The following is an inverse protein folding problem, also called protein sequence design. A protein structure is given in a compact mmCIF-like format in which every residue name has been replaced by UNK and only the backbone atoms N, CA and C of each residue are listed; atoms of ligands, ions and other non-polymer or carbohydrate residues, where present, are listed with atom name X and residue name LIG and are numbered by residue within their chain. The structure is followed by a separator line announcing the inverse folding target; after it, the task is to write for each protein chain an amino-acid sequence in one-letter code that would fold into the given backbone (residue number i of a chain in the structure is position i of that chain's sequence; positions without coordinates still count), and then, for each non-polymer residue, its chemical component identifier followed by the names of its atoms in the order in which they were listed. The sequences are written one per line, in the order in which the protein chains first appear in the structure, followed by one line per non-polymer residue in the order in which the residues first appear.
data_IF_475802961003
#
_entry.id   IF_475802961003
#
_cell.length_a   1.000
_cell.length_b   1.000
_cell.length_c   1.000
_cell.angle_alpha   90.00
_cell.angle_beta   90.00
_cell.angle_gamma   90.00
#
_symmetry.space_group_name_H-M   'P 1'
#
loop_
_entity.id
_entity.type
_entity.pdbx_description
1 polymer ?
#
# COMPACT_ATOMS: atom_id res chain seq x y z
N UNK A 1 -6.68 45.94 -11.25
CA UNK A 1 -5.66 44.97 -10.64
C UNK A 1 -6.24 43.36 -10.21
N UNK A 2 -5.55 42.43 -10.94
CA UNK A 2 -6.05 41.28 -10.97
C UNK A 2 -5.71 40.70 -9.96
N UNK A 3 -6.36 40.09 -9.04
CA UNK A 3 -6.29 39.09 -7.97
C UNK A 3 -6.41 37.44 -8.86
N UNK A 4 -5.70 36.83 -9.36
CA UNK A 4 -5.77 34.95 -9.92
C UNK A 4 -5.47 34.43 -8.54
N UNK A 5 -6.46 33.82 -8.38
CA UNK A 5 -6.56 33.30 -7.06
C UNK A 5 -6.89 31.81 -7.94
N UNK A 6 -5.82 30.86 -8.13
CA UNK A 6 -5.27 29.44 -8.78
C UNK A 6 -6.61 28.80 -7.99
N UNK A 7 -7.22 28.29 -8.65
CA UNK A 7 -8.31 27.51 -7.91
C UNK A 7 -7.79 26.10 -8.53
N UNK A 8 -6.93 25.30 -7.21
CA UNK A 8 -6.71 24.34 -7.18
C UNK A 8 -7.71 23.38 -7.77
N UNK A 9 -7.71 23.08 -9.07
CA UNK A 9 -8.67 21.67 -9.52
C UNK A 9 -8.74 20.59 -8.66
N UNK A 10 -9.62 20.77 -7.47
CA UNK A 10 -9.71 18.94 -7.04
C UNK A 10 -10.05 18.20 -8.34
N UNK A 11 -10.03 17.40 -8.31
CA UNK A 11 -10.25 16.18 -9.61
C UNK A 11 -11.40 15.17 -8.28
N UNK A 12 -12.78 15.69 -8.76
CA UNK A 12 -13.67 14.82 -8.23
C UNK A 12 -13.69 13.31 -8.30
N UNK A 13 -13.32 12.22 -8.31
CA UNK A 13 -13.16 11.11 -8.19
C UNK A 13 -14.60 10.79 -7.53
N UNK A 14 -15.26 10.36 -8.47
CA UNK A 14 -16.79 9.84 -8.04
C UNK A 14 -16.72 8.68 -6.80
N UNK A 15 -17.66 9.35 -5.34
CA UNK A 15 -18.24 8.33 -4.90
C UNK A 15 -19.32 7.33 -5.17
N UNK A 16 -18.60 5.70 -5.27
CA UNK A 16 -20.06 4.98 -4.64
C UNK A 16 -19.40 3.86 -4.08
N UNK A 17 -20.45 3.24 -2.89
CA UNK A 17 -20.38 3.30 -1.51
C UNK A 17 -19.51 1.76 -1.12
N UNK A 18 -19.38 2.18 0.29
CA UNK A 18 -19.19 1.57 1.26
C UNK A 18 -18.67 -0.09 1.50
N UNK A 19 -17.33 -0.20 0.40
CA UNK A 19 -16.73 -2.01 1.10
C UNK A 19 -15.54 -1.65 0.75
N UNK A 20 -14.85 -0.63 2.22
CA UNK A 20 -13.33 -0.56 2.34
C UNK A 20 -12.37 -1.03 1.27
N UNK A 21 -12.17 -0.65 -0.03
CA UNK A 21 -11.06 -1.35 -0.66
C UNK A 21 -11.19 -0.87 -1.99
N UNK A 22 -10.01 -1.45 -2.71
CA UNK A 22 -9.81 -1.97 -4.16
C UNK A 22 -10.01 -3.50 -4.48
N UNK A 23 -10.53 -3.40 -6.23
CA UNK A 23 -9.59 -4.87 -6.50
C UNK A 23 -8.49 -5.64 -5.91
N UNK A 24 -7.35 -4.87 -5.79
CA UNK A 24 -6.00 -4.99 -5.68
C UNK A 24 -6.49 -5.55 -4.20
N UNK A 25 -6.62 -4.65 -3.17
CA UNK A 25 -6.68 -4.70 -1.50
C UNK A 25 -7.61 -4.13 -1.05
N UNK A 26 -8.38 -4.73 -0.01
CA UNK A 26 -9.35 -4.46 0.38
C UNK A 26 -8.62 -3.57 2.06
N UNK A 27 -9.03 -2.18 2.14
CA UNK A 27 -8.61 -1.79 2.97
C UNK A 27 -9.45 -0.25 3.00
N UNK A 28 -9.23 0.40 4.22
CA UNK A 28 -9.89 1.15 5.35
C UNK A 28 -9.10 2.70 4.89
N UNK A 29 -8.27 3.29 3.93
CA UNK A 29 -7.56 4.12 3.53
C UNK A 29 -6.69 4.36 2.47
N UNK A 30 -6.58 5.34 2.14
CA UNK A 30 -6.12 5.60 1.07
C UNK A 30 -4.78 6.75 0.74
N UNK A 31 -3.88 6.30 -0.06
CA UNK A 31 -2.66 7.20 -0.56
C UNK A 31 -2.75 8.49 -1.01
N UNK A 32 -2.01 9.55 0.03
CA UNK A 32 -1.92 10.95 -1.02
C UNK A 32 -0.54 10.81 -1.66
N UNK A 33 -0.69 10.36 -3.08
CA UNK A 33 0.84 10.37 -3.66
C UNK A 33 1.35 11.65 -3.75
N UNK A 34 2.84 11.45 -3.53
CA UNK A 34 3.62 12.35 -3.63
C UNK A 34 4.00 13.35 -4.91
N UNK A 35 3.60 12.05 -5.95
CA UNK A 35 4.04 12.82 -7.58
C UNK A 35 3.36 13.53 -8.37
N UNK A 36 2.43 12.93 -7.97
CA UNK A 36 0.88 14.22 -8.72
C UNK A 36 -0.01 14.57 -7.67
N UNK A 37 0.32 14.82 -6.17
CA UNK A 37 -0.66 15.21 -5.11
C UNK A 37 -2.13 14.67 -5.64
N UNK A 38 -2.11 13.63 -5.75
CA UNK A 38 -3.55 12.81 -5.81
C UNK A 38 -3.94 11.77 -4.74
N UNK A 39 -5.38 11.53 -5.30
CA UNK A 39 -5.65 10.26 -3.50
C UNK A 39 -5.93 9.18 -4.29
N UNK A 40 -5.33 7.96 -3.82
CA UNK A 40 -5.79 6.25 -4.70
C UNK A 40 -5.53 5.68 -3.61
N UNK A 41 -6.74 4.76 -3.73
CA UNK A 41 -7.12 3.75 -2.27
C UNK A 41 -5.47 2.73 -2.68
N UNK A 42 -4.79 2.29 -3.85
CA UNK A 42 -3.57 1.72 -3.88
C UNK A 42 -2.34 2.52 -5.09
N UNK A 43 -1.51 1.51 -4.91
CA UNK A 43 -0.59 1.73 -5.18
C UNK A 43 -1.05 1.32 -7.42
N UNK A 44 -1.56 0.24 -7.28
CA UNK A 44 -2.10 -0.44 -8.85
C UNK A 44 -2.83 0.45 -9.16
N UNK A 45 -3.99 0.99 -8.42
CA UNK A 45 -5.12 2.26 -8.82
C UNK A 45 -4.51 3.51 -9.27
N UNK A 46 -3.31 3.96 -8.77
CA UNK A 46 -2.52 4.86 -9.26
C UNK A 46 -2.22 4.36 -10.83
N UNK A 47 -1.04 3.49 -10.40
CA UNK A 47 -0.47 2.98 -11.90
C UNK A 47 -1.27 2.71 -12.80
N UNK A 48 -2.68 2.10 -12.50
CA UNK A 48 -3.43 2.26 -13.85
C UNK A 48 -4.30 3.11 -14.24
N UNK A 49 -4.24 4.45 -13.68
CA UNK A 49 -4.83 5.87 -13.85
C UNK A 49 -3.69 6.90 -14.12
N UNK A 50 -2.16 6.82 -13.86
CA UNK A 50 -1.43 7.56 -14.49
C UNK A 50 -0.27 7.18 -15.25
N UNK A 51 0.30 7.99 -15.72
CA UNK A 51 1.17 7.67 -17.04
C UNK A 51 2.66 6.87 -16.41
N UNK A 52 2.63 7.28 -14.78
CA UNK A 52 3.91 7.18 -13.99
C UNK A 52 3.61 5.95 -12.72
N UNK A 53 4.64 5.27 -12.14
CA UNK A 53 4.28 4.36 -11.61
C UNK A 53 4.60 5.28 -9.94
N UNK A 54 3.64 4.70 -9.08
CA UNK A 54 3.90 5.34 -7.79
C UNK A 54 5.15 4.51 -6.89
N UNK A 55 6.18 5.24 -6.39
CA UNK A 55 6.92 4.75 -5.40
C UNK A 55 6.43 4.87 -4.12
N UNK A 56 5.99 3.76 -3.51
CA UNK A 56 5.72 3.27 -2.41
C UNK A 56 6.53 3.74 -0.85
N UNK A 57 7.88 3.74 -1.27
CA UNK A 57 8.33 3.95 -0.24
C UNK A 57 8.44 5.90 0.09
N UNK A 58 8.09 6.75 -1.09
CA UNK A 58 7.93 8.21 -0.22
C UNK A 58 6.28 8.34 -0.28
N UNK A 59 5.32 7.63 -0.35
CA UNK A 59 3.98 7.76 0.54
C UNK A 59 4.08 8.48 1.94
N UNK A 60 4.11 9.38 2.40
CA UNK A 60 4.14 10.09 3.85
C UNK A 60 2.47 10.74 4.70
N UNK A 61 2.11 9.82 3.65
CA UNK A 61 0.24 10.79 4.07
C UNK A 61 -0.36 9.57 3.53
N UNK A 62 -1.67 9.69 4.69
CA UNK A 62 -2.67 8.89 4.22
C UNK A 62 -4.11 9.44 4.52
N UNK A 63 -5.36 9.76 4.15
CA UNK A 63 -6.60 9.62 4.20
C UNK A 63 -7.37 8.56 4.88
N UNK A 64 -8.15 8.62 5.89
CA UNK A 64 -8.58 7.50 6.33
C UNK A 64 -9.92 7.49 5.35
N UNK A 65 -10.47 6.37 5.27
CA UNK A 65 -11.76 6.05 4.46
C UNK A 65 -12.88 5.88 5.19
N UNK A 66 -12.57 5.96 6.20
CA UNK A 66 -14.18 6.27 7.26
C UNK A 66 -14.24 7.56 8.01
N UNK A 67 -13.77 8.43 8.59
CA UNK A 67 -13.58 9.92 8.69
C UNK A 67 -12.87 10.94 7.76
N UNK A 68 -12.60 10.27 6.66
CA UNK A 68 -11.88 11.41 5.66
C UNK A 68 -10.53 12.26 6.19
N UNK A 69 -10.15 12.07 7.47
CA UNK A 69 -8.48 12.51 8.12
C UNK A 69 -7.72 12.40 7.25
N UNK A 70 -7.06 13.55 7.04
CA UNK A 70 -5.62 13.61 6.68
C UNK A 70 -4.63 13.35 7.14
N UNK A 71 -3.71 11.99 7.54
CA UNK A 71 -2.73 12.35 8.70
C UNK A 71 -1.38 11.52 7.95
N UNK A 72 -0.17 11.11 8.62
CA UNK A 72 0.96 10.32 8.50
C UNK A 72 0.33 9.48 7.85
N UNK A 73 1.10 8.39 7.21
CA UNK A 73 1.45 6.98 7.48
C UNK A 73 1.23 6.22 8.70
N UNK A 74 0.48 5.61 9.18
CA UNK A 74 0.69 4.73 10.51
C UNK A 74 -0.52 3.48 10.68
N UNK A 75 -0.73 2.99 11.67
CA UNK A 75 -1.50 1.71 10.98
C UNK A 75 -2.95 1.62 11.12
N UNK A 76 -3.10 3.28 11.83
CA UNK A 76 -4.57 3.12 12.55
C UNK A 76 -4.45 4.81 12.16
N UNK A 77 -6.11 5.28 12.45
CA UNK A 77 -6.52 6.40 12.01
C UNK A 77 -6.04 7.28 13.46
N UNK A 78 -5.67 8.55 13.57
CA UNK A 78 -5.37 9.32 14.44
C UNK A 78 -6.50 9.93 15.20
N UNK A 79 -7.80 10.34 14.51
CA UNK A 79 -8.88 10.11 14.68
C UNK A 79 -10.18 9.54 15.16
N UNK A 80 -10.21 8.85 14.57
CA UNK A 80 -11.36 7.79 15.02
C UNK A 80 -10.80 6.19 15.08
N UNK A 81 -9.26 5.97 15.33
CA UNK A 81 -8.64 4.93 16.09
C UNK A 81 -9.51 3.70 15.22
N UNK A 82 -9.61 4.37 14.08
CA UNK A 82 -10.02 2.99 12.71
C UNK A 82 -8.53 2.24 11.98
N UNK A 83 -8.18 1.09 12.45
CA UNK A 83 -7.27 0.25 11.84
C UNK A 83 -7.31 0.18 10.31
N UNK A 84 -6.61 0.35 9.80
CA UNK A 84 -6.52 0.62 7.91
C UNK A 84 -6.70 -1.19 7.31
N UNK A 85 -6.22 -2.31 8.07
CA UNK A 85 -5.71 -3.13 7.81
C UNK A 85 -5.25 -4.36 8.68
N UNK A 86 -6.40 -5.16 8.73
CA UNK A 86 -5.68 -6.48 9.40
C UNK A 86 -4.38 -6.84 9.31
N UNK A 87 -3.85 -7.22 7.76
CA UNK A 87 -2.28 -6.90 8.09
C UNK A 87 -1.79 -5.56 7.76
N UNK A 88 -0.92 -5.08 8.42
CA UNK A 88 -0.56 -4.28 8.24
C UNK A 88 1.16 -4.00 7.71
N UNK A 89 1.77 -3.31 6.87
CA UNK A 89 3.50 -3.39 6.69
C UNK A 89 3.54 -1.85 6.39
N UNK A 90 4.22 -0.70 7.31
CA UNK A 90 4.62 0.68 7.22
C UNK A 90 5.41 0.44 6.20
N UNK A 91 6.71 0.10 6.34
CA UNK A 91 7.55 -0.33 5.65
C UNK A 91 7.59 -0.54 3.48
N UNK A 92 6.74 -1.21 3.33
CA UNK A 92 5.82 -1.13 2.35
C UNK A 92 4.50 -0.48 1.97
N UNK A 93 4.28 0.30 2.97
CA UNK A 93 2.91 1.27 3.26
C UNK A 93 1.81 0.21 2.55
N UNK A 94 2.11 -1.00 2.75
CA UNK A 94 0.88 -2.35 2.64
C UNK A 94 -0.23 -2.07 3.85
N UNK A 95 -1.69 -1.74 2.92
CA UNK A 95 -2.60 -2.52 4.31
C UNK A 95 -3.38 -3.34 3.44
N UNK A 96 -4.01 -3.97 4.11
CA UNK A 96 -4.95 -5.27 3.50
C UNK A 96 -5.78 -6.12 4.97
N UNK A 97 -7.15 -6.08 4.85
CA UNK A 97 -8.39 -6.56 5.77
C UNK A 97 -8.06 -7.89 5.23
N UNK A 98 -7.97 -8.42 3.84
CA UNK A 98 -8.10 -10.05 3.71
C UNK A 98 -6.74 -10.76 4.69
N UNK A 99 -6.85 -12.31 5.05
CA UNK A 99 -6.05 -12.62 5.20
C UNK A 99 -5.10 -13.58 4.10
N UNK A 100 -4.00 -13.17 3.42
CA UNK A 100 -3.60 -14.12 2.53
C UNK A 100 -2.12 -14.68 3.00
N UNK A 101 -2.10 -15.02 4.43
CA UNK A 101 -0.66 -15.00 5.40
C UNK A 101 0.16 -13.97 4.78
N UNK A 102 0.20 -13.16 4.80
CA UNK A 102 1.33 -12.80 4.03
C UNK A 102 1.95 -11.74 4.94
N UNK A 103 3.18 -11.84 4.74
CA UNK A 103 4.16 -11.43 5.58
C UNK A 103 5.78 -10.51 4.86
N UNK A 104 6.43 -10.29 5.52
CA UNK A 104 7.04 -8.77 4.95
C UNK A 104 8.64 -9.87 4.91
N UNK A 105 9.21 -10.04 3.92
CA UNK A 105 10.60 -10.42 4.04
C UNK A 105 11.58 -9.22 4.17
N UNK A 106 12.33 -9.76 5.11
CA UNK A 106 13.78 -8.50 5.26
C UNK A 106 14.42 -8.59 3.71
N UNK A 107 15.09 -9.54 3.38
CA UNK A 107 16.39 -9.95 2.57
C UNK A 107 15.61 -9.18 0.96
N UNK A 108 14.47 -9.35 0.70
CA UNK A 108 13.69 -8.69 -0.38
C UNK A 108 13.54 -7.77 -0.38
N UNK A 109 12.73 -7.21 1.01
CA UNK A 109 12.21 -5.78 1.39
C UNK A 109 10.77 -5.66 0.69
N UNK A 110 10.52 -6.64 0.74
CA UNK A 110 9.20 -6.54 0.13
C UNK A 110 8.10 -7.69 0.61
N UNK A 111 6.49 -6.97 0.51
CA UNK A 111 5.81 -8.14 1.70
C UNK A 111 5.54 -8.99 0.58
N UNK A 112 5.41 -10.35 0.69
CA UNK A 112 5.00 -11.99 0.34
C UNK A 112 3.97 -12.51 0.80
N UNK A 113 3.27 -13.28 0.54
CA UNK A 113 1.80 -14.51 0.39
C UNK A 113 2.29 -15.50 0.30
N UNK A 114 1.68 -16.14 1.22
CA UNK A 114 1.59 -17.76 1.54
C UNK A 114 2.03 -17.93 2.77
N UNK A 115 2.81 -17.58 4.03
CA UNK A 115 2.99 -17.28 4.82
C UNK A 115 4.79 -17.51 5.07
N UNK A 116 5.14 -16.63 6.08
CA UNK A 116 6.26 -17.15 6.25
C UNK A 116 7.27 -18.41 6.53
N UNK A 117 5.84 -19.03 7.44
CA UNK A 117 6.53 -20.41 7.64
C UNK A 117 6.79 -21.29 6.62
N UNK A 118 6.47 -20.76 5.49
CA UNK A 118 6.69 -21.68 4.23
C UNK A 118 7.67 -21.32 2.98
N UNK A 119 7.88 -20.57 3.27
CA UNK A 119 9.36 -19.77 2.76
C UNK A 119 10.55 -19.61 3.34
N UNK A 120 11.28 -19.48 2.54
CA UNK A 120 12.96 -19.12 3.07
C UNK A 120 13.56 -18.01 2.22
N UNK A 121 13.87 -17.07 2.48
CA UNK A 121 15.12 -16.12 1.86
C UNK A 121 16.05 -16.80 1.16
N UNK A 122 17.08 -16.80 0.19
CA UNK A 122 18.13 -17.16 -0.42
C UNK A 122 18.84 -16.13 -0.83
N UNK A 123 19.83 -15.82 -0.04
CA UNK A 123 20.41 -14.56 -0.16
C UNK A 123 21.36 -14.69 -1.40
N UNK A 124 22.10 -15.82 -1.56
CA UNK A 124 22.43 -15.68 -2.95
C UNK A 124 21.49 -15.37 -4.31
N UNK A 125 20.56 -16.19 -4.29
CA UNK A 125 19.53 -15.92 -5.63
C UNK A 125 18.71 -14.41 -5.15
N UNK A 126 19.07 -13.98 -4.44
CA UNK A 126 18.11 -12.69 -3.42
C UNK A 126 16.71 -12.90 -3.93
N UNK A 127 16.23 -14.19 -3.51
CA UNK A 127 14.76 -14.42 -3.68
C UNK A 127 14.35 -15.32 -2.63
N UNK A 128 13.10 -15.64 -2.36
CA UNK A 128 11.69 -16.78 -1.29
C UNK A 128 11.98 -17.71 -2.30
N UNK A 129 11.78 -18.53 -1.55
CA UNK A 129 11.23 -19.74 -2.34
C UNK A 129 11.24 -20.88 -1.02
N UNK A 130 10.25 -21.95 -1.54
CA UNK A 130 9.53 -22.60 -0.76
C UNK A 130 10.64 -23.48 0.11
N UNK A 131 10.53 -23.46 1.06
CA UNK A 131 11.38 -24.25 2.15
C UNK A 131 11.78 -25.83 1.79
N UNK A 132 10.61 -26.36 1.23
CA UNK A 132 11.32 -27.69 0.61
C UNK A 132 12.33 -27.99 -0.02
N UNK A 133 12.92 -26.64 -0.82
CA UNK A 133 13.89 -26.25 -1.77
C UNK A 133 14.93 -25.79 -1.08
N UNK A 134 15.08 -25.41 0.12
CA UNK A 134 16.29 -24.43 1.38
C UNK A 134 17.45 -25.63 1.02
N UNK A 135 17.56 -26.69 0.94
CA UNK A 135 19.11 -28.04 0.63
C UNK A 135 18.74 -28.25 -0.93
N UNK A 136 18.04 -28.02 -1.68
CA UNK A 136 17.93 -29.15 -2.65
C UNK A 136 17.88 -27.50 -4.16
N UNK A 137 17.67 -26.63 -3.76
CA UNK A 137 18.04 -25.47 -5.06
C UNK A 137 19.44 -25.28 -5.29
N UNK A 138 19.57 -24.90 -6.54
CA UNK A 138 20.92 -24.44 -6.93
C UNK A 138 20.58 -23.20 -7.08
N UNK A 139 21.44 -22.26 -6.51
CA UNK A 139 21.84 -20.94 -7.19
C UNK A 139 22.60 -20.58 -8.13
N UNK A 140 22.03 -19.76 -8.70
CA UNK A 140 22.72 -19.26 -10.28
C UNK A 140 23.17 -17.86 -9.96
#
# INVERSE_FOLDING_TARGET
RSLFRRKVKMAEAESSDMEGGCKHYKRRTKFVTPCCQKVYTCRFCHDENESHPLNRKDVTELVCGNCCTRQKVQAECEKCSLRFGKYTCLECKLFDDEDKNQYHCEGCGICRIGGRDKFFHCAKCNMCLPIKLQNGHRCV
#
